data_IF_741286731105
#
_entry.id   IF_741286731105
#
_cell.length_a   1.000
_cell.length_b   1.000
_cell.length_c   1.000
_cell.angle_alpha   90.00
_cell.angle_beta   90.00
_cell.angle_gamma   90.00
#
_symmetry.space_group_name_H-M   'P 1'
#
loop_
_entity.id
_entity.type
_entity.pdbx_description
1 polymer ?
#
# COMPACT_ATOMS: atom_id res chain seq x y z
N UNK A 1 -6.55 0.07 -33.76
CA UNK A 1 -6.75 -1.22 -32.80
C UNK A 1 -5.48 -1.97 -32.89
N UNK A 2 -5.08 -1.99 -31.37
CA UNK A 2 -3.05 -2.07 -31.90
C UNK A 2 -3.91 -3.58 -31.87
N UNK A 3 -2.75 -4.39 -32.71
CA UNK A 3 -2.37 -5.93 -32.52
C UNK A 3 -1.68 -6.80 -32.23
N UNK A 4 -1.76 -7.11 -30.87
CA UNK A 4 -0.94 -7.76 -29.65
C UNK A 4 -0.34 -8.95 -30.45
N UNK A 5 0.79 -8.82 -30.56
CA UNK A 5 1.75 -10.54 -30.76
C UNK A 5 1.58 -11.41 -30.15
N UNK A 6 0.72 -12.12 -30.20
CA UNK A 6 0.15 -13.64 -29.14
C UNK A 6 1.37 -14.34 -29.12
N UNK A 7 2.53 -14.30 -29.88
CA UNK A 7 3.98 -15.34 -29.25
C UNK A 7 4.82 -14.35 -28.09
N UNK A 8 4.66 -13.21 -28.52
CA UNK A 8 5.64 -12.67 -26.93
C UNK A 8 4.62 -13.14 -25.64
N UNK A 9 3.28 -12.82 -25.95
CA UNK A 9 2.55 -13.07 -24.86
C UNK A 9 2.74 -14.59 -23.72
N UNK A 10 3.05 -15.53 -25.05
CA UNK A 10 2.94 -16.93 -24.59
C UNK A 10 4.82 -17.26 -24.52
N UNK A 11 5.85 -16.54 -24.83
CA UNK A 11 7.05 -16.42 -24.44
C UNK A 11 6.94 -15.70 -23.07
N UNK A 12 6.36 -14.61 -22.94
CA UNK A 12 6.15 -13.84 -21.26
C UNK A 12 5.51 -15.14 -20.35
N UNK A 13 4.44 -15.40 -20.50
CA UNK A 13 3.67 -16.75 -19.93
C UNK A 13 4.74 -18.17 -19.27
N UNK A 14 5.25 -18.10 -20.40
CA UNK A 14 6.15 -19.64 -20.61
C UNK A 14 7.99 -19.27 -19.76
N UNK A 15 8.00 -17.71 -19.70
CA UNK A 15 9.28 -17.37 -18.80
C UNK A 15 8.91 -17.39 -17.37
N UNK A 16 7.83 -16.74 -17.22
CA UNK A 16 7.26 -17.02 -15.52
C UNK A 16 6.94 -18.68 -15.13
N UNK A 17 5.97 -19.11 -16.00
CA UNK A 17 6.33 -20.22 -15.27
C UNK A 17 7.41 -21.17 -15.18
N UNK A 18 8.66 -20.95 -16.02
CA UNK A 18 9.83 -21.70 -15.95
C UNK A 18 10.96 -20.96 -14.72
N UNK A 19 10.51 -19.54 -14.24
CA UNK A 19 10.85 -18.86 -13.22
C UNK A 19 10.67 -19.71 -11.97
N UNK A 20 8.96 -20.10 -11.80
CA UNK A 20 8.40 -20.89 -10.98
C UNK A 20 8.81 -22.11 -10.28
N UNK A 21 9.32 -22.45 -11.70
CA UNK A 21 9.22 -24.07 -11.53
C UNK A 21 10.99 -24.56 -11.33
N UNK A 22 11.55 -23.28 -11.77
CA UNK A 22 12.88 -23.13 -11.28
C UNK A 22 13.35 -22.93 -10.05
N UNK A 23 12.71 -22.04 -9.37
CA UNK A 23 12.51 -22.12 -7.92
C UNK A 23 12.07 -23.39 -7.11
N UNK A 24 10.85 -24.24 -7.37
CA UNK A 24 10.66 -25.28 -6.75
C UNK A 24 11.72 -26.18 -6.85
N UNK A 25 12.57 -26.66 -8.31
CA UNK A 25 13.48 -27.46 -8.68
C UNK A 25 14.89 -26.87 -7.46
N UNK A 26 15.08 -25.46 -7.71
CA UNK A 26 16.32 -25.38 -6.78
C UNK A 26 15.74 -25.85 -5.03
N UNK A 27 14.99 -25.58 -4.39
CA UNK A 27 14.38 -25.61 -3.30
C UNK A 27 14.16 -27.04 -2.60
N UNK A 28 14.06 -28.07 -3.77
CA UNK A 28 13.87 -29.44 -3.94
C UNK A 28 15.23 -30.15 -3.92
N UNK A 29 16.61 -29.76 -4.49
CA UNK A 29 17.27 -30.11 -4.97
C UNK A 29 18.57 -29.35 -3.25
N UNK A 30 18.27 -28.18 -3.37
CA UNK A 30 19.59 -27.74 -2.55
C UNK A 30 19.06 -27.46 -1.23
N UNK A 31 17.62 -27.44 -0.80
CA UNK A 31 17.47 -27.58 0.83
C UNK A 31 17.12 -26.09 1.04
N UNK A 32 17.25 -25.46 2.14
CA UNK A 32 16.54 -24.29 2.83
C UNK A 32 17.78 -23.71 3.21
N UNK A 33 18.86 -23.66 2.74
CA UNK A 33 20.12 -22.45 3.31
C UNK A 33 19.76 -20.96 2.86
N UNK A 34 20.11 -19.89 3.64
CA UNK A 34 20.05 -18.97 3.35
C UNK A 34 20.10 -18.12 2.34
N UNK A 35 21.71 -18.05 1.69
CA UNK A 35 21.92 -17.99 0.26
C UNK A 35 20.41 -18.62 -0.71
N UNK A 36 20.41 -19.39 -0.79
CA UNK A 36 19.52 -20.30 -1.79
C UNK A 36 17.63 -19.85 -1.45
N UNK A 37 17.59 -19.74 -0.55
CA UNK A 37 16.23 -18.82 -0.20
C UNK A 37 16.52 -17.66 -0.28
N UNK A 38 17.50 -17.17 -0.26
CA UNK A 38 17.30 -15.20 -0.51
C UNK A 38 17.27 -15.19 -2.49
N UNK A 39 17.82 -16.14 -2.86
CA UNK A 39 17.72 -16.45 -4.80
C UNK A 39 16.87 -16.81 -5.18
N UNK A 40 16.34 -17.67 -4.61
CA UNK A 40 14.71 -18.37 -5.22
C UNK A 40 13.91 -17.22 -4.84
N UNK A 41 13.65 -16.68 -3.62
CA UNK A 41 13.41 -15.42 -3.28
C UNK A 41 13.00 -14.46 -4.79
N UNK A 42 14.20 -14.07 -4.81
CA UNK A 42 14.68 -13.01 -6.03
C UNK A 42 13.67 -13.70 -7.11
N UNK A 43 14.02 -14.90 -7.67
CA UNK A 43 13.38 -15.55 -9.12
C UNK A 43 12.12 -15.13 -8.88
N UNK A 44 11.21 -15.58 -7.30
CA UNK A 44 9.67 -15.49 -7.57
C UNK A 44 9.71 -14.12 -7.68
N UNK A 45 10.10 -13.44 -7.36
CA UNK A 45 9.50 -11.72 -6.97
C UNK A 45 9.89 -11.61 -8.42
N UNK A 46 10.55 -11.86 -9.58
CA UNK A 46 10.72 -11.22 -10.68
C UNK A 46 9.72 -12.26 -11.30
N UNK A 47 9.21 -13.32 -11.19
CA UNK A 47 8.26 -14.00 -11.70
C UNK A 47 6.77 -13.69 -11.51
N UNK A 48 6.69 -13.47 -10.22
CA UNK A 48 5.64 -12.44 -9.53
C UNK A 48 5.13 -11.05 -10.44
N UNK A 49 6.24 -9.86 -10.19
CA UNK A 49 6.24 -8.45 -11.12
C UNK A 49 6.08 -9.23 -12.39
N UNK A 50 6.43 -9.98 -13.03
CA UNK A 50 5.75 -10.20 -14.95
C UNK A 50 4.68 -10.79 -15.21
N UNK A 51 4.07 -11.56 -13.85
CA UNK A 51 3.02 -11.92 -14.15
C UNK A 51 1.78 -11.23 -13.30
N UNK A 52 2.11 -9.61 -12.98
CA UNK A 52 1.85 -8.63 -12.83
C UNK A 52 1.06 -8.15 -13.87
N UNK A 53 2.13 -7.56 -14.60
CA UNK A 53 2.06 -7.09 -15.95
C UNK A 53 0.79 -7.93 -16.97
N UNK A 54 1.72 -9.22 -16.69
CA UNK A 54 0.68 -10.00 -17.92
C UNK A 54 -0.76 -10.34 -17.73
N UNK A 55 -1.41 -10.33 -16.44
CA UNK A 55 -2.54 -10.33 -16.16
C UNK A 55 -2.98 -8.48 -15.74
N UNK A 56 -2.43 -7.76 -15.87
CA UNK A 56 -2.78 -6.32 -16.42
C UNK A 56 -3.85 -6.06 -17.64
N UNK A 57 -2.48 -6.67 -18.25
CA UNK A 57 -3.07 -6.55 -19.85
C UNK A 57 -4.13 -7.32 -20.12
N UNK A 58 -4.38 -8.62 -19.72
CA UNK A 58 -5.40 -9.59 -19.91
C UNK A 58 -6.80 -9.17 -19.22
N UNK A 59 -6.48 -8.13 -17.91
CA UNK A 59 -7.73 -7.81 -17.74
C UNK A 59 -7.93 -6.59 -18.08
N UNK A 60 -7.34 -5.77 -19.30
CA UNK A 60 -7.72 -4.95 -19.86
C UNK A 60 -8.34 -5.26 -21.17
N UNK A 61 -8.65 -6.76 -21.32
CA UNK A 61 -8.71 -7.47 -22.79
C UNK A 61 -7.92 -6.96 -24.05
N UNK A 62 -6.40 -6.77 -23.55
CA UNK A 62 -5.78 -6.13 -24.97
C UNK A 62 -4.85 -7.32 -25.70
N UNK A 63 -4.99 -8.48 -25.14
CA UNK A 63 -4.19 -9.63 -25.58
C UNK A 63 -4.78 -10.22 -26.72
N UNK A 64 -6.15 -10.88 -26.71
CA UNK A 64 -6.62 -11.69 -27.10
C UNK A 64 -7.79 -10.83 -28.11
N UNK A 65 -8.05 -11.44 -29.63
CA UNK A 65 -8.95 -10.62 -30.37
C UNK A 65 -10.49 -10.67 -29.82
N UNK A 66 -11.01 -11.79 -28.93
CA UNK A 66 -12.09 -12.12 -28.27
C UNK A 66 -11.87 -11.86 -26.95
N UNK A 67 -12.51 -11.49 -25.92
CA UNK A 67 -12.43 -11.04 -24.72
C UNK A 67 -12.60 -12.17 -24.03
N UNK A 68 -13.71 -13.27 -23.89
CA UNK A 68 -14.02 -14.86 -23.87
C UNK A 68 -12.00 -15.26 -23.11
N UNK A 69 -11.67 -15.08 -23.99
CA UNK A 69 -10.23 -15.51 -23.78
C UNK A 69 -9.56 -14.94 -22.86
N UNK A 70 -9.32 -13.62 -23.42
CA UNK A 70 -8.79 -12.28 -21.67
C UNK A 70 -9.58 -12.99 -21.08
N UNK A 71 -10.45 -13.06 -20.05
CA UNK A 71 -11.24 -13.29 -18.96
C UNK A 71 -10.87 -14.45 -18.52
N UNK A 72 -10.72 -15.67 -19.66
CA UNK A 72 -10.52 -17.11 -19.04
C UNK A 72 -9.02 -17.16 -18.24
N UNK A 73 -8.20 -16.55 -19.57
CA UNK A 73 -6.54 -16.20 -19.11
C UNK A 73 -6.34 -15.39 -17.81
N UNK A 74 -6.85 -14.47 -17.82
CA UNK A 74 -7.06 -13.49 -16.58
C UNK A 74 -7.16 -14.16 -15.13
N UNK A 75 -8.08 -14.95 -15.28
CA UNK A 75 -8.62 -15.94 -14.19
C UNK A 75 -7.83 -17.16 -13.78
N UNK A 76 -7.15 -17.30 -14.65
CA UNK A 76 -5.96 -18.32 -14.47
C UNK A 76 -4.72 -17.65 -14.30
N UNK A 77 -4.35 -16.67 -14.42
CA UNK A 77 -3.09 -15.99 -14.33
C UNK A 77 -3.17 -15.61 -12.53
N UNK A 78 -4.28 -14.62 -12.10
CA UNK A 78 -4.84 -14.45 -11.38
C UNK A 78 -4.81 -15.50 -10.14
N UNK A 79 -6.04 -16.11 -10.11
CA UNK A 79 -6.05 -16.96 -9.59
C UNK A 79 -5.18 -18.23 -8.89
N UNK A 80 -3.93 -18.93 -10.28
CA UNK A 80 -3.64 -20.22 -10.19
C UNK A 80 -1.76 -19.06 -9.95
N UNK A 81 -1.62 -18.63 -10.54
CA UNK A 81 0.03 -18.05 -10.33
C UNK A 81 0.23 -17.17 -9.59
N UNK A 82 -0.95 -15.74 -9.57
CA UNK A 82 -1.10 -14.87 -8.12
C UNK A 82 -1.32 -15.43 -6.69
N UNK A 83 -2.55 -16.22 -6.67
CA UNK A 83 -3.28 -16.46 -5.63
C UNK A 83 -4.54 -15.98 -5.41
N UNK A 84 -4.79 -14.51 -6.10
CA UNK A 84 -5.55 -13.38 -6.18
C UNK A 84 -7.27 -13.73 -6.91
N UNK A 85 -8.27 -12.86 -6.37
CA UNK A 85 -9.10 -13.15 -7.52
C UNK A 85 -9.12 -11.62 -8.53
N UNK A 86 -9.26 -12.33 -9.66
CA UNK A 86 -9.71 -11.70 -10.63
C UNK A 86 -10.80 -10.83 -10.63
N UNK A 87 -12.04 -11.29 -10.39
CA UNK A 87 -13.10 -10.30 -9.58
C UNK A 87 -12.64 -8.69 -8.90
N UNK A 88 -12.01 -9.70 -7.87
CA UNK A 88 -11.29 -8.38 -6.76
C UNK A 88 -10.88 -7.56 -7.71
N UNK A 89 -9.52 -7.71 -8.31
CA UNK A 89 -8.82 -6.67 -9.38
C UNK A 89 -9.82 -6.13 -10.08
N UNK A 90 -10.81 -6.37 -10.84
CA UNK A 90 -11.43 -5.45 -11.63
C UNK A 90 -12.27 -4.78 -10.82
N UNK A 91 -13.01 -5.05 -9.64
CA UNK A 91 -13.72 -3.84 -9.11
C UNK A 91 -12.44 -2.88 -8.82
N UNK A 92 -11.58 -3.23 -8.24
CA UNK A 92 -10.55 -2.21 -7.45
C UNK A 92 -10.18 -1.38 -8.48
N UNK A 93 -9.57 -2.31 -9.67
CA UNK A 93 -8.94 -0.88 -10.65
C UNK A 93 -10.68 -0.50 -11.46
N UNK A 94 -11.67 -1.19 -11.43
CA UNK A 94 -12.85 -0.43 -11.95
C UNK A 94 -13.64 1.11 -11.06
N UNK A 95 -12.95 1.11 -9.43
CA UNK A 95 -13.20 2.40 -8.81
C UNK A 95 -12.12 2.82 -9.01
N UNK A 96 -10.64 2.82 -9.09
CA UNK A 96 -9.23 3.49 -9.58
C UNK A 96 -10.00 4.41 -10.94
N UNK A 97 -10.06 3.24 -12.53
CA UNK A 97 -10.51 4.29 -13.93
C UNK A 97 -11.59 5.30 -13.12
N UNK A 98 -12.34 5.00 -12.29
CA UNK A 98 -14.05 5.92 -12.54
C UNK A 98 -13.72 6.96 -11.94
N UNK A 99 -12.75 7.30 -10.89
CA UNK A 99 -12.53 8.31 -9.94
C UNK A 99 -11.17 8.44 -9.85
N UNK A 100 -10.39 8.51 -10.94
CA UNK A 100 -8.79 8.10 -10.58
C UNK A 100 -8.13 9.28 -9.90
N UNK A 101 -7.37 9.15 -8.49
CA UNK A 101 -6.53 10.23 -7.90
C UNK A 101 -7.24 11.35 -7.05
N UNK A 102 -8.62 10.57 -6.98
CA UNK A 102 -9.94 11.59 -5.78
C UNK A 102 -9.51 10.49 -4.90
N UNK A 103 -9.10 11.10 -3.55
CA UNK A 103 -9.34 11.02 -2.03
C UNK A 103 -11.15 11.19 -1.74
N UNK A 104 -11.82 10.39 -0.57
CA UNK A 104 -11.02 8.65 -0.34
C UNK A 104 -12.11 8.01 -1.96
N UNK A 105 -12.14 8.37 -2.99
CA UNK A 105 -13.02 6.95 -3.78
C UNK A 105 -11.71 6.78 -4.59
N UNK A 106 -10.81 7.19 -4.60
CA UNK A 106 -9.89 5.56 -5.63
C UNK A 106 -8.81 4.96 -4.17
N UNK A 107 -9.15 3.85 -4.42
CA UNK A 107 -8.88 2.95 -3.46
C UNK A 107 -7.08 2.80 -3.51
N UNK A 108 -6.24 3.48 -4.89
CA UNK A 108 -5.14 3.23 -5.09
C UNK A 108 -4.18 4.26 -3.89
N UNK A 109 -4.76 5.65 -4.10
CA UNK A 109 -4.41 6.39 -2.85
C UNK A 109 -4.76 6.28 -1.75
N UNK A 110 -5.71 5.51 -0.99
CA UNK A 110 -6.04 4.82 0.81
C UNK A 110 -5.06 4.21 1.12
N UNK A 111 -3.71 4.80 0.88
CA UNK A 111 -3.19 4.12 1.73
C UNK A 111 -2.55 4.68 3.57
N UNK A 112 -4.04 5.17 3.75
CA UNK A 112 -3.39 5.78 5.10
C UNK A 112 -2.47 5.52 6.17
N UNK A 113 -2.71 3.79 6.55
CA UNK A 113 -1.59 3.51 7.73
C UNK A 113 -0.07 3.53 7.29
N UNK A 114 0.34 3.64 5.91
CA UNK A 114 1.28 3.91 6.03
C UNK A 114 2.61 5.06 5.26
N UNK A 115 1.28 5.79 4.22
CA UNK A 115 1.76 7.25 3.44
C UNK A 115 0.57 7.73 3.87
N UNK A 116 0.94 9.07 4.19
CA UNK A 116 -0.28 10.10 4.19
C UNK A 116 -0.19 11.25 3.11
N UNK A 117 -1.04 11.41 1.81
CA UNK A 117 -0.59 11.87 0.72
C UNK A 117 -1.75 13.48 0.90
N UNK A 118 -1.43 13.92 0.09
CA UNK A 118 -2.04 15.05 0.33
C UNK A 118 -2.40 16.15 1.69
N UNK A 119 -3.28 17.13 1.29
CA UNK A 119 -3.76 17.70 2.46
C UNK A 119 -5.03 17.37 3.28
N UNK A 120 -5.50 16.50 2.88
CA UNK A 120 -6.63 15.62 3.29
C UNK A 120 -6.60 14.72 4.39
N UNK A 121 -5.34 13.60 4.27
CA UNK A 121 -5.10 12.24 4.87
C UNK A 121 -4.74 13.02 6.23
N UNK A 122 -3.43 14.00 5.75
CA UNK A 122 -2.75 14.45 7.39
C UNK A 122 -3.80 14.98 8.51
N UNK A 123 -4.68 15.61 7.74
CA UNK A 123 -5.53 15.84 9.14
C UNK A 123 -6.61 14.86 9.58
N UNK A 124 -7.15 14.30 8.75
CA UNK A 124 -7.79 13.03 9.21
C UNK A 124 -7.27 12.01 10.11
N UNK A 125 -6.00 11.64 10.02
CA UNK A 125 -5.12 10.70 10.43
C UNK A 125 -4.55 12.03 12.34
N UNK A 126 -4.46 12.97 12.16
CA UNK A 126 -4.32 13.41 13.04
C UNK A 126 -5.42 13.42 14.34
N UNK A 127 -6.93 14.01 13.58
CA UNK A 127 -7.81 14.16 14.41
C UNK A 127 -8.23 12.44 14.67
N UNK A 128 -8.43 11.42 14.17
CA UNK A 128 -8.21 10.42 14.74
C UNK A 128 -7.23 9.87 15.71
N UNK A 129 -6.32 10.30 15.48
CA UNK A 129 -5.20 10.03 17.16
C UNK A 129 -5.45 11.08 18.18
N UNK A 130 -5.95 11.93 17.76
CA UNK A 130 -6.67 12.91 18.93
C UNK A 130 -7.79 12.54 19.29
N UNK A 131 -8.23 11.94 18.91
CA UNK A 131 -9.97 10.72 19.26
C UNK A 131 -9.80 9.71 19.67
N UNK A 132 -8.45 8.92 19.50
CA UNK A 132 -8.13 7.66 20.57
C UNK A 132 -7.48 8.50 21.70
N UNK A 133 -8.81 8.22 22.75
CA UNK A 133 -8.54 9.42 24.07
C UNK A 133 -6.93 8.40 25.07
N UNK A 134 -6.08 7.66 24.16
CA UNK A 134 -4.93 7.18 25.09
C UNK A 134 -3.82 8.18 25.65
N UNK A 135 -3.55 9.11 24.60
CA UNK A 135 -2.52 9.94 24.75
C UNK A 135 -3.40 11.42 25.33
N UNK A 136 -4.21 11.93 25.58
CA UNK A 136 -4.81 12.91 26.48
C UNK A 136 -4.57 12.27 28.21
N UNK A 137 -4.73 10.95 28.68
CA UNK A 137 -4.38 10.62 29.84
C UNK A 137 -2.77 10.68 30.38
N UNK A 138 -1.83 10.26 29.21
CA UNK A 138 -0.38 10.38 29.57
C UNK A 138 -0.03 11.95 29.71
N UNK A 139 -0.85 13.04 28.71
CA UNK A 139 -0.41 14.04 28.64
C UNK A 139 -0.97 15.12 29.89
N UNK A 140 -1.85 14.57 30.75
CA UNK A 140 -2.46 15.31 31.96
C UNK A 140 -1.44 14.38 33.06
N UNK A 141 -1.10 12.90 33.43
CA UNK A 141 -0.37 12.75 34.09
C UNK A 141 1.25 13.47 34.32
N UNK A 142 1.40 13.55 33.24
CA UNK A 142 2.68 14.70 32.87
C UNK A 142 2.73 16.32 33.49
N UNK A 143 0.90 16.60 33.70
CA UNK A 143 1.44 18.37 34.47
C UNK A 143 1.46 17.46 35.89
N UNK A 144 1.85 16.67 36.30
CA UNK A 144 2.51 16.68 37.94
C UNK A 144 3.87 17.09 37.75
N UNK A 145 4.39 16.61 36.72
CA UNK A 145 5.75 17.03 36.63
C UNK A 145 5.93 18.70 35.68
N UNK A 146 5.28 19.34 35.51
CA UNK A 146 5.09 20.35 35.43
C UNK A 146 4.83 21.73 35.83
N UNK A 147 4.38 20.92 37.04
CA UNK A 147 4.47 21.95 38.19
C UNK A 147 5.00 22.14 39.06
N UNK A 148 6.23 21.01 39.10
CA UNK A 148 7.32 21.35 40.06
C UNK A 148 7.97 22.29 39.34
N UNK A 149 8.46 21.77 37.72
CA UNK A 149 9.60 23.05 36.81
C UNK A 149 9.09 24.43 37.15
N UNK A 150 7.42 24.59 36.98
CA UNK A 150 7.17 25.93 36.80
C UNK A 150 7.11 26.61 38.14
N UNK A 151 6.97 26.33 39.47
CA UNK A 151 7.19 26.37 40.88
C UNK A 151 8.91 26.94 40.47
N UNK A 152 9.85 26.69 40.00
CA UNK A 152 11.43 27.10 40.19
C UNK A 152 11.57 28.17 39.58
N UNK A 153 10.82 28.59 38.67
CA UNK A 153 11.04 29.78 37.77
C UNK A 153 10.62 30.61 37.84
N UNK A 154 9.54 30.48 38.68
CA UNK A 154 8.60 31.96 38.93
C UNK A 154 9.07 32.87 39.69
N UNK A 155 10.31 32.65 40.20
CA UNK A 155 10.84 33.50 41.22
C UNK A 155 12.43 34.45 40.27
N UNK A 156 12.54 34.22 39.54
CA UNK A 156 13.43 35.16 39.15
C UNK A 156 13.33 36.14 37.63
N UNK A 157 12.20 36.28 37.02
CA UNK A 157 12.45 37.02 35.73
C UNK A 157 10.14 37.23 35.48
N UNK A 158 9.78 38.09 35.75
CA UNK A 158 9.24 39.07 35.21
C UNK A 158 8.86 40.38 36.50
N UNK A 159 8.66 41.91 36.02
CA UNK A 159 7.60 42.55 36.84
C UNK A 159 6.13 42.36 36.81
N UNK A 160 5.69 43.29 37.49
CA UNK A 160 4.03 43.09 37.72
C UNK A 160 3.43 43.81 36.97
N UNK A 161 4.21 44.70 35.48
CA UNK A 161 3.10 45.59 34.74
C UNK A 161 2.46 44.91 33.72
N UNK A 162 2.47 44.01 33.17
CA UNK A 162 2.22 43.05 31.49
C UNK A 162 0.69 42.63 32.07
N UNK A 163 0.15 42.86 33.11
CA UNK A 163 -1.19 42.41 32.69
C UNK A 163 -2.20 43.73 32.21
N UNK A 164 -2.63 44.26 31.18
CA UNK A 164 -3.58 45.14 30.65
C UNK A 164 -4.84 43.69 30.37
N UNK A 165 -6.22 43.91 31.03
CA UNK A 165 -7.21 43.64 30.60
C UNK A 165 -7.88 44.25 29.56
N UNK A 166 -8.50 43.73 28.36
CA UNK A 166 -9.89 43.93 27.83
C UNK A 166 -10.50 42.53 26.70
N UNK A 167 -11.87 42.36 27.59
CA UNK A 167 -12.79 41.94 26.37
C UNK A 167 -12.89 40.65 25.70
N UNK A 168 -13.60 39.91 26.11
CA UNK A 168 -14.68 38.88 25.43
C UNK A 168 -15.02 38.88 24.35
N UNK A 169 -14.70 37.62 23.93
CA UNK A 169 -16.18 37.01 23.30
C UNK A 169 -16.14 35.10 23.09
#
# INVERSE_FOLDING_TARGET
>A
MFNANLGFFFLHLAQILTLEALAWVIVWHFGSGWLITIFISFLLTVAQAQGSFLQHDMGHLSIFKKSKWNRLMHKFVMGHLKGLSAKWWNNWLSQHHVKTNIYPKDPDIKVGPFYVIGDLQPVKVCLQILSTKEMFQEVISWKGLLHLCLEEIRLEILPSSMFSEHLFF
#
